data_IF_930852570909
#
_entry.id   IF_930852570909
#
_cell.length_a   1.000
_cell.length_b   1.000
_cell.length_c   1.000
_cell.angle_alpha   90.00
_cell.angle_beta   90.00
_cell.angle_gamma   90.00
#
_symmetry.space_group_name_H-M   'P 1'
#
loop_
_entity.id
_entity.type
_entity.pdbx_description
1 polymer ?
#
# COMPACT_ATOMS: atom_id res chain seq x y z
N UNK A 1 36.96 45.33 43.18
CA UNK A 1 36.66 44.22 44.53
C UNK A 1 36.58 43.26 43.90
N UNK A 2 37.76 41.86 44.19
CA UNK A 2 38.06 40.97 43.28
C UNK A 2 37.44 39.71 44.27
N UNK A 3 36.71 38.76 43.57
CA UNK A 3 36.28 37.40 44.23
C UNK A 3 35.83 36.48 42.69
N UNK A 4 36.84 36.15 41.99
CA UNK A 4 37.80 34.73 42.46
C UNK A 4 36.82 33.42 42.57
N UNK A 5 37.18 32.71 41.34
CA UNK A 5 37.60 31.08 41.65
C UNK A 5 36.16 30.10 41.80
N UNK A 6 35.74 29.84 41.02
CA UNK A 6 36.67 27.58 41.04
C UNK A 6 36.14 27.39 39.86
N UNK A 7 37.26 26.71 39.52
CA UNK A 7 37.47 25.75 37.89
C UNK A 7 37.57 24.37 38.10
N UNK A 8 36.42 23.74 38.51
CA UNK A 8 37.04 22.43 38.61
C UNK A 8 37.13 21.86 37.55
N UNK A 9 38.45 21.49 37.11
CA UNK A 9 39.29 19.95 36.50
C UNK A 9 38.72 18.80 36.88
N UNK A 10 37.83 17.73 36.30
CA UNK A 10 37.65 16.58 36.42
C UNK A 10 38.59 15.36 35.07
N UNK A 11 40.02 15.33 35.96
CA UNK A 11 40.63 14.51 34.95
C UNK A 11 40.38 13.03 35.16
N UNK A 12 39.39 12.49 34.06
CA UNK A 12 39.30 10.72 34.73
C UNK A 12 39.86 9.58 33.64
N UNK A 13 40.80 8.72 34.50
CA UNK A 13 42.36 8.07 33.67
C UNK A 13 41.63 6.98 32.63
N UNK A 14 42.51 6.58 31.69
CA UNK A 14 42.17 5.79 30.61
C UNK A 14 42.69 4.91 31.22
N UNK A 15 41.93 3.66 31.35
CA UNK A 15 42.70 2.44 31.53
C UNK A 15 42.76 1.47 30.35
N UNK A 16 43.25 1.16 29.47
CA UNK A 16 43.82 0.42 28.52
C UNK A 16 43.88 -1.21 29.13
N UNK A 17 42.70 -1.79 28.62
CA UNK A 17 43.14 -3.82 29.22
C UNK A 17 43.01 -3.83 27.69
N UNK A 18 44.79 -4.23 27.69
CA UNK A 18 44.93 -5.06 26.13
C UNK A 18 44.79 -6.78 26.82
N UNK A 19 44.00 -7.34 25.52
CA UNK A 19 43.93 -8.88 25.84
C UNK A 19 44.60 -9.21 24.19
N UNK A 20 45.43 -10.05 24.55
CA UNK A 20 46.24 -10.84 23.55
C UNK A 20 45.51 -11.86 22.34
N UNK A 21 45.96 -11.63 21.12
CA UNK A 21 45.78 -12.41 20.20
C UNK A 21 45.75 -14.36 20.36
N UNK A 22 45.04 -15.31 20.19
CA UNK A 22 45.61 -16.74 19.94
C UNK A 22 44.74 -16.61 18.46
N UNK A 23 45.54 -17.05 17.46
CA UNK A 23 45.47 -17.85 16.04
C UNK A 23 45.03 -19.29 16.65
N UNK A 24 44.11 -19.95 15.90
CA UNK A 24 44.20 -21.33 15.54
C UNK A 24 42.53 -21.48 15.24
N UNK A 25 41.89 -21.56 13.78
CA UNK A 25 40.76 -22.15 13.09
C UNK A 25 40.24 -23.52 13.60
N UNK A 26 39.12 -23.97 13.06
CA UNK A 26 38.23 -23.62 12.22
C UNK A 26 36.79 -23.46 12.36
N UNK A 27 35.74 -22.48 11.96
CA UNK A 27 34.44 -22.92 11.76
C UNK A 27 33.79 -23.20 12.57
N UNK A 28 32.86 -22.73 13.42
CA UNK A 28 31.28 -22.15 13.98
C UNK A 28 30.79 -21.11 12.90
N UNK A 29 30.06 -21.44 11.87
CA UNK A 29 29.05 -20.59 11.87
C UNK A 29 28.25 -19.92 12.86
N UNK A 30 28.60 -18.34 12.58
CA UNK A 30 27.71 -17.50 13.67
C UNK A 30 26.18 -16.86 13.05
N UNK A 31 25.62 -17.85 13.34
CA UNK A 31 24.32 -17.95 13.42
C UNK A 31 23.83 -15.97 13.81
N UNK A 32 24.13 -15.32 13.01
CA UNK A 32 23.41 -14.16 13.76
C UNK A 32 21.89 -14.54 13.50
N UNK A 33 21.41 -13.72 14.68
CA UNK A 33 19.79 -14.37 15.11
C UNK A 33 19.34 -13.56 14.13
N UNK A 34 18.58 -14.57 13.29
CA UNK A 34 17.53 -14.57 11.52
C UNK A 34 16.67 -14.43 12.89
N UNK A 35 15.88 -13.62 12.69
CA UNK A 35 14.40 -13.06 13.02
C UNK A 35 14.32 -12.85 11.36
N UNK A 36 14.21 -13.81 10.43
CA UNK A 36 13.37 -14.23 9.54
C UNK A 36 12.50 -13.61 9.73
N UNK A 37 11.61 -12.44 9.36
CA UNK A 37 10.48 -11.66 10.00
C UNK A 37 10.55 -12.24 8.37
N UNK A 38 9.81 -13.69 8.09
CA UNK A 38 8.90 -13.82 7.18
C UNK A 38 7.76 -12.87 6.94
N UNK A 39 7.55 -12.55 5.83
CA UNK A 39 6.79 -11.29 5.25
C UNK A 39 5.55 -11.69 5.62
N UNK A 40 4.92 -10.97 6.69
CA UNK A 40 4.37 -11.17 7.65
C UNK A 40 2.63 -11.45 6.93
N UNK A 41 2.62 -12.20 6.99
CA UNK A 41 1.32 -13.11 5.57
C UNK A 41 -0.06 -12.64 6.87
N UNK A 42 -0.48 -11.82 6.30
CA UNK A 42 -2.01 -11.82 6.70
C UNK A 42 -2.66 -12.98 6.27
N UNK A 43 -2.98 -13.93 6.69
CA UNK A 43 -4.29 -14.91 6.13
C UNK A 43 -5.65 -13.88 6.16
N UNK A 44 -5.85 -13.54 4.87
CA UNK A 44 -7.18 -12.80 4.76
C UNK A 44 -8.31 -13.96 4.69
N UNK A 45 -8.98 -13.87 5.45
CA UNK A 45 -10.70 -15.03 5.03
C UNK A 45 -11.09 -13.75 4.11
N UNK A 46 -11.88 -14.58 3.17
CA UNK A 46 -12.09 -13.57 2.24
C UNK A 46 -13.66 -13.18 2.97
N UNK A 47 -13.62 -12.02 2.59
CA UNK A 47 -15.00 -10.98 4.10
C UNK A 47 -15.84 -11.55 2.83
N UNK A 48 -16.79 -11.91 3.01
CA UNK A 48 -18.23 -12.00 1.68
C UNK A 48 -18.81 -11.31 1.98
N UNK A 49 -18.87 -10.29 1.21
CA UNK A 49 -19.85 -8.92 0.62
C UNK A 49 -21.34 -9.81 1.66
N UNK A 50 -22.10 -9.08 2.92
CA UNK A 50 -23.31 -9.18 2.94
C UNK A 50 -24.53 -8.56 1.66
N UNK A 51 -24.94 -9.91 0.99
CA UNK A 51 -25.69 -10.04 0.65
C UNK A 51 -27.08 -9.25 0.64
N UNK A 52 -27.25 -8.12 0.38
CA UNK A 52 -27.95 -6.94 0.25
C UNK A 52 -29.65 -7.49 -0.73
N UNK A 53 -30.26 -8.14 0.27
CA UNK A 53 -31.85 -8.51 -0.44
C UNK A 53 -32.48 -7.05 -0.98
N UNK A 54 -32.51 -6.61 -1.64
CA UNK A 54 -33.41 -5.60 -1.82
C UNK A 54 -34.89 -6.08 -1.86
N UNK A 55 -35.39 -6.03 -1.07
CA UNK A 55 -36.97 -6.36 -0.76
C UNK A 55 -37.52 -4.99 -1.41
N UNK A 56 -37.98 -5.29 -2.66
CA UNK A 56 -38.89 -4.11 -3.30
C UNK A 56 -40.39 -4.83 -3.24
N UNK A 57 -41.13 -4.27 -1.99
CA UNK A 57 -42.52 -4.32 -1.70
C UNK A 57 -42.99 -3.65 -2.87
N UNK A 58 -44.06 -4.22 -3.20
CA UNK A 58 -45.41 -3.54 -4.58
C UNK A 58 -46.11 -2.64 -4.28
N UNK A 59 -46.34 -2.08 -5.41
CA UNK A 59 -47.71 -1.90 -5.18
C UNK A 59 -48.20 -2.03 -6.63
N UNK A 60 -49.91 -2.24 -6.92
CA UNK A 60 -50.47 -2.60 -7.68
C UNK A 60 -51.27 -1.23 -8.94
N UNK A 61 -50.27 -1.68 -9.91
CA UNK A 61 -51.47 -0.74 -11.36
C UNK A 61 -52.00 -1.65 -11.84
N UNK A 62 -53.22 -1.44 -12.04
CA UNK A 62 -54.37 -1.61 -12.88
C UNK A 62 -53.74 -1.51 -14.55
N UNK A 63 -54.42 -2.70 -15.60
CA UNK A 63 -54.12 -2.48 -16.64
C UNK A 63 -55.46 -1.71 -17.03
N UNK A 64 -54.90 -0.63 -17.90
CA UNK A 64 -55.69 0.17 -19.05
C UNK A 64 -55.20 -0.03 -20.05
N UNK A 65 -56.51 -1.08 -21.16
CA UNK A 65 -56.31 -0.77 -22.56
C UNK A 65 -56.57 0.85 -23.18
N UNK A 66 -55.80 0.69 -24.10
CA UNK A 66 -56.04 2.07 -25.28
C UNK A 66 -55.52 2.01 -26.33
N UNK A 67 -55.41 1.38 -27.83
CA UNK A 67 -55.92 1.30 -29.14
C UNK A 67 -53.99 1.54 -29.24
N UNK A 68 -53.93 0.72 -30.77
CA UNK A 68 -53.28 0.68 -32.03
C UNK A 68 -53.20 1.96 -32.72
N UNK A 69 -52.20 2.93 -32.73
CA UNK A 69 -52.14 3.79 -34.40
C UNK A 69 -51.46 3.66 -35.21
N UNK A 70 -51.57 2.79 -36.70
CA UNK A 70 -50.95 2.54 -37.39
C UNK A 70 -49.76 3.85 -37.96
N UNK A 71 -48.31 4.09 -38.07
CA UNK A 71 -48.01 5.18 -37.85
C UNK A 71 -46.92 4.81 -39.25
N UNK A 72 -47.03 5.42 -40.49
CA UNK A 72 -46.44 5.46 -41.67
C UNK A 72 -44.68 5.26 -41.41
N UNK A 73 -44.54 4.26 -42.87
CA UNK A 73 -43.20 3.79 -42.95
C UNK A 73 -41.81 4.63 -43.25
N UNK A 74 -41.05 5.10 -42.40
CA UNK A 74 -39.82 6.25 -42.96
C UNK A 74 -39.55 5.09 -44.21
N UNK A 75 -38.96 6.14 -44.80
CA UNK A 75 -37.70 5.93 -46.17
C UNK A 75 -36.41 5.49 -45.58
N UNK A 76 -36.01 4.20 -46.45
CA UNK A 76 -34.54 3.61 -46.29
C UNK A 76 -33.92 4.30 -46.88
N UNK A 77 -33.01 5.18 -45.68
CA UNK A 77 -32.00 5.71 -46.71
C UNK A 77 -30.54 4.91 -46.49
N UNK A 78 -29.87 4.33 -47.79
CA UNK A 78 -28.81 3.25 -47.83
C UNK A 78 -27.77 4.21 -47.37
N UNK A 79 -27.39 4.61 -46.03
CA UNK A 79 -26.11 4.88 -46.05
C UNK A 79 -24.96 3.79 -45.90
N UNK A 80 -24.06 3.84 -47.04
CA UNK A 80 -22.85 3.68 -47.73
C UNK A 80 -21.75 3.59 -46.03
N UNK A 81 -21.57 2.58 -45.35
CA UNK A 81 -21.24 2.44 -44.17
C UNK A 81 -19.27 3.22 -44.58
N UNK A 82 -18.98 3.59 -44.54
CA UNK A 82 -17.01 3.71 -44.51
C UNK A 82 -16.50 2.57 -43.70
N UNK A 83 -15.85 2.05 -44.54
CA UNK A 83 -14.64 0.57 -43.90
C UNK A 83 -14.02 1.38 -42.64
N UNK A 84 -14.47 0.96 -41.67
CA UNK A 84 -13.68 1.10 -39.92
C UNK A 84 -12.46 0.39 -40.36
N UNK A 85 -11.46 1.13 -40.24
CA UNK A 85 -10.24 0.84 -40.60
C UNK A 85 -10.23 -0.13 -39.16
N UNK A 86 -9.99 -1.37 -38.72
CA UNK A 86 -9.55 -2.20 -37.82
C UNK A 86 -8.40 -1.63 -36.87
N UNK A 87 -8.79 -1.35 -35.83
CA UNK A 87 -7.25 -0.92 -35.13
C UNK A 87 -6.37 -2.13 -35.16
N UNK A 88 -5.62 -1.49 -35.16
CA UNK A 88 -4.23 -2.57 -34.89
C UNK A 88 -4.18 -3.58 -33.92
N UNK A 89 -3.79 -4.98 -33.49
CA UNK A 89 -3.97 -5.36 -32.77
C UNK A 89 -2.61 -4.86 -31.93
N UNK A 90 -2.96 -4.59 -30.78
CA UNK A 90 -1.91 -4.04 -29.64
C UNK A 90 -1.10 -4.79 -28.94
N UNK A 91 0.52 -5.17 -28.79
CA UNK A 91 1.22 -6.12 -28.50
C UNK A 91 0.79 -6.08 -26.55
N UNK A 92 0.59 -7.35 -26.27
CA UNK A 92 0.20 -7.53 -25.17
C UNK A 92 1.53 -6.63 -24.30
N UNK A 93 1.04 -5.93 -23.25
CA UNK A 93 2.09 -4.83 -22.46
C UNK A 93 2.71 -6.17 -21.13
N UNK A 94 3.59 -5.97 -21.00
CA UNK A 94 4.49 -7.06 -20.14
C UNK A 94 4.15 -6.53 -18.53
N UNK A 95 3.43 -7.55 -17.40
CA UNK A 95 3.03 -7.20 -16.21
C UNK A 95 4.94 -6.20 -15.44
N UNK A 96 6.21 -6.59 -16.06
CA UNK A 96 6.97 -5.39 -15.19
C UNK A 96 7.20 -4.32 -16.03
N UNK A 97 6.47 -3.89 -17.25
CA UNK A 97 6.31 -2.41 -17.47
C UNK A 97 5.10 -1.61 -16.91
N UNK A 98 3.92 -2.50 -16.82
CA UNK A 98 2.84 -1.47 -16.28
C UNK A 98 3.20 -1.51 -14.65
N UNK A 99 3.94 -2.21 -13.86
CA UNK A 99 4.54 -1.87 -12.86
C UNK A 99 5.58 -0.52 -12.44
N UNK A 100 6.52 -1.00 -13.50
CA UNK A 100 7.36 0.40 -13.79
C UNK A 100 6.36 1.86 -14.13
N UNK A 101 5.19 1.60 -14.85
CA UNK A 101 4.52 3.02 -15.15
C UNK A 101 4.09 3.36 -14.08
N UNK A 102 3.42 2.34 -12.95
CA UNK A 102 2.68 2.84 -11.72
C UNK A 102 3.48 3.46 -10.96
N UNK A 103 4.75 2.39 -10.67
CA UNK A 103 5.55 3.08 -9.47
C UNK A 103 6.24 4.71 -9.91
N UNK A 104 6.06 4.93 -11.46
CA UNK A 104 7.00 5.79 -11.78
C UNK A 104 5.73 7.36 -11.23
N UNK A 105 4.04 7.04 -11.47
CA UNK A 105 3.20 7.81 -11.03
C UNK A 105 3.28 7.81 -9.57
N UNK A 106 3.77 7.40 -8.44
CA UNK A 106 3.46 7.92 -7.10
C UNK A 106 4.26 9.33 -7.22
N UNK A 107 3.84 10.09 -6.34
CA UNK A 107 3.60 11.59 -5.89
C UNK A 107 5.29 11.65 -5.22
N UNK A 108 6.00 12.29 -5.80
CA UNK A 108 7.61 12.72 -4.78
C UNK A 108 8.07 11.05 -4.61
N UNK A 109 8.14 10.24 -5.33
CA UNK A 109 8.86 8.95 -5.32
C UNK A 109 10.19 9.28 -4.93
N UNK A 110 11.05 9.67 -5.83
CA UNK A 110 12.06 10.36 -5.48
C UNK A 110 12.57 11.29 -4.48
N UNK A 111 11.78 11.94 -3.86
CA UNK A 111 12.61 11.99 -2.75
C UNK A 111 12.95 11.46 -1.49
N UNK A 112 12.62 9.96 -1.89
CA UNK A 112 12.67 8.97 -0.33
C UNK A 112 13.43 7.81 -1.27
N UNK A 113 14.32 7.25 -0.41
CA UNK A 113 14.69 6.35 -0.58
C UNK A 113 14.57 5.10 -1.85
N UNK A 114 14.80 5.00 -2.61
CA UNK A 114 14.67 3.67 -3.63
C UNK A 114 14.14 2.53 -3.37
N UNK A 115 12.74 1.80 -3.43
CA UNK A 115 12.70 0.72 -2.98
C UNK A 115 12.78 -0.87 -3.75
N UNK A 116 12.86 -2.00 -3.67
CA UNK A 116 12.55 -2.42 -4.44
C UNK A 116 11.65 -2.96 -4.55
N UNK A 117 10.99 -3.39 -5.88
CA UNK A 117 10.04 -3.84 -6.87
C UNK A 117 10.14 -4.83 -6.89
N UNK A 118 9.28 -5.98 -6.57
CA UNK A 118 9.10 -7.79 -7.00
C UNK A 118 8.15 -8.31 -7.88
N UNK A 119 8.26 -9.10 -8.45
CA UNK A 119 6.86 -9.49 -9.37
C UNK A 119 6.94 -10.86 -8.62
N UNK A 120 6.21 -10.98 -8.48
CA UNK A 120 5.88 -12.69 -7.66
C UNK A 120 4.28 -13.18 -6.94
N UNK A 121 3.93 -14.45 -7.12
CA UNK A 121 2.49 -14.57 -6.98
C UNK A 121 2.35 -15.63 -5.63
N UNK A 122 3.76 -15.17 -5.13
CA UNK A 122 3.96 -16.63 -3.54
C UNK A 122 3.09 -15.96 -2.42
N UNK A 123 2.70 -15.20 -2.57
CA UNK A 123 1.86 -14.20 -1.25
C UNK A 123 0.51 -14.68 -1.41
N UNK A 124 -0.39 -15.20 -2.30
CA UNK A 124 -1.67 -15.36 -2.24
C UNK A 124 -2.63 -13.98 -2.60
N UNK A 125 -2.02 -12.68 -1.78
CA UNK A 125 -2.67 -11.44 -2.29
C UNK A 125 -2.11 -10.97 -3.39
N UNK A 126 -2.66 -9.12 -3.83
CA UNK A 126 -2.76 -8.54 -4.69
C UNK A 126 -0.85 -7.58 -4.32
N UNK A 127 -0.88 -7.40 -3.22
CA UNK A 127 0.29 -6.80 -2.72
C UNK A 127 1.09 -7.27 -1.27
N UNK A 128 2.05 -6.88 -1.22
CA UNK A 128 2.77 -7.38 0.23
C UNK A 128 4.16 -6.64 0.17
N UNK A 129 4.01 -6.62 1.54
CA UNK A 129 5.54 -5.53 2.07
C UNK A 129 6.50 -5.96 3.20
N UNK A 130 7.74 -6.41 2.82
CA UNK A 130 8.40 -6.93 3.93
C UNK A 130 8.46 -5.37 4.55
N UNK A 131 8.30 -5.43 5.90
CA UNK A 131 8.54 -4.38 7.05
C UNK A 131 10.05 -4.55 7.63
N UNK A 132 10.90 -5.20 7.39
CA UNK A 132 11.88 -5.14 7.74
C UNK A 132 13.15 -4.91 6.53
N UNK A 133 12.80 -5.30 5.45
CA UNK A 133 13.62 -4.81 4.23
C UNK A 133 13.52 -3.67 3.32
N UNK A 134 11.84 -3.43 3.67
CA UNK A 134 10.93 -2.59 2.59
C UNK A 134 11.20 -2.97 1.12
N UNK A 135 11.36 -4.26 0.95
CA UNK A 135 11.15 -4.85 -0.37
C UNK A 135 9.36 -4.86 -0.50
N UNK A 136 8.75 -4.25 -1.76
CA UNK A 136 7.57 -4.71 -2.29
C UNK A 136 7.68 -5.47 -3.15
N UNK A 137 6.62 -6.42 -2.91
CA UNK A 137 5.96 -7.68 -3.71
C UNK A 137 4.60 -7.35 -4.26
N UNK A 138 4.37 -7.48 -5.76
CA UNK A 138 3.16 -7.78 -6.61
C UNK A 138 2.91 -8.48 -7.29
N UNK A 139 1.61 -9.06 -7.15
CA UNK A 139 1.10 -10.30 -7.87
C UNK A 139 1.36 -9.85 -9.51
N UNK A 140 1.55 -10.37 -10.39
CA UNK A 140 1.08 -10.25 -11.94
C UNK A 140 -0.42 -10.74 -12.38
N UNK A 141 -1.04 -11.29 -10.96
CA UNK A 141 -2.51 -11.12 -11.23
C UNK A 141 -3.20 -9.87 -10.64
N UNK A 142 -2.76 -8.90 -10.24
CA UNK A 142 -3.32 -7.56 -9.93
C UNK A 142 -4.28 -6.92 -11.46
N UNK A 143 -5.54 -6.62 -11.11
CA UNK A 143 -6.12 -6.45 -12.34
C UNK A 143 -5.86 -4.64 -12.12
N UNK A 144 -5.62 -4.34 -14.05
CA UNK A 144 -4.91 -3.34 -14.19
C UNK A 144 -5.70 -2.02 -13.95
N UNK A 145 -6.89 -2.24 -13.58
CA UNK A 145 -7.80 -0.80 -13.05
C UNK A 145 -7.11 -0.65 -11.41
N UNK A 146 -6.95 -1.98 -10.69
CA UNK A 146 -6.19 -1.68 -9.68
C UNK A 146 -4.93 -1.87 -9.64
N UNK A 147 -4.04 -1.82 -9.66
CA UNK A 147 -2.36 -1.65 -9.93
C UNK A 147 -2.10 -0.68 -9.33
N UNK A 148 -2.34 0.63 -10.02
CA UNK A 148 -2.02 1.76 -9.37
C UNK A 148 -2.04 2.30 -7.92
N UNK A 149 -3.53 1.74 -7.34
CA UNK A 149 -3.46 2.14 -6.27
C UNK A 149 -3.11 0.79 -5.23
N UNK A 150 -3.04 -0.41 -5.76
CA UNK A 150 -2.21 -1.76 -5.02
C UNK A 150 -0.81 -0.95 -4.84
N UNK A 151 0.06 -0.32 -5.69
CA UNK A 151 1.13 0.09 -5.69
C UNK A 151 1.52 0.78 -4.84
N UNK A 152 0.24 2.36 -4.42
CA UNK A 152 0.47 3.03 -3.64
C UNK A 152 -0.13 2.82 -2.24
N UNK A 153 -0.92 1.58 -2.44
CA UNK A 153 -0.93 1.08 -0.71
C UNK A 153 0.69 0.49 -0.16
N UNK A 154 0.78 -0.60 -1.21
CA UNK A 154 2.65 -1.34 -0.78
C UNK A 154 3.47 -0.01 -0.62
N UNK A 155 3.80 1.06 -1.09
CA UNK A 155 4.40 2.07 -0.98
C UNK A 155 4.06 2.89 0.44
N UNK A 156 3.43 2.70 0.89
CA UNK A 156 2.74 3.23 2.27
C UNK A 156 2.86 2.55 3.01
N UNK A 157 3.51 1.49 3.00
CA UNK A 157 3.73 0.82 4.31
C UNK A 157 5.56 0.52 4.13
N UNK A 158 5.62 0.89 2.91
CA UNK A 158 7.18 1.55 3.25
C UNK A 158 7.72 2.78 4.06
N UNK A 159 6.61 3.69 3.67
CA UNK A 159 6.91 5.07 4.32
C UNK A 159 6.81 4.86 5.99
N UNK A 160 5.31 3.79 6.06
CA UNK A 160 5.29 4.19 7.72
C UNK A 160 6.43 3.39 8.56
N UNK A 161 7.26 2.20 7.95
CA UNK A 161 8.39 1.61 8.42
C UNK A 161 9.46 2.67 8.98
N UNK A 162 9.53 3.31 7.53
CA UNK A 162 10.81 4.52 7.67
C UNK A 162 10.62 5.90 8.48
N UNK A 163 9.31 6.06 9.18
CA UNK A 163 8.61 6.70 10.01
C UNK A 163 9.18 6.03 11.44
N UNK A 164 8.71 5.10 11.62
CA UNK A 164 8.85 4.66 12.65
C UNK A 164 10.43 3.51 13.38
N UNK A 165 10.89 3.14 12.41
CA UNK A 165 12.40 2.28 12.27
C UNK A 165 12.41 1.01 12.71
N UNK A 166 11.08 0.45 13.00
CA UNK A 166 10.52 -1.14 13.24
C UNK A 166 9.20 -1.39 13.20
N UNK A 167 9.42 -2.54 12.91
CA UNK A 167 7.93 -3.18 12.60
C UNK A 167 7.30 -3.05 13.77
N UNK A 168 7.53 -3.59 15.08
CA UNK A 168 6.60 -3.38 15.94
C UNK A 168 6.55 -2.10 16.82
N UNK A 169 7.26 -0.96 16.52
CA UNK A 169 6.75 0.11 16.75
C UNK A 169 5.63 1.11 15.45
N UNK A 170 5.74 0.54 14.58
CA UNK A 170 5.39 0.92 13.63
C UNK A 170 3.37 0.17 13.94
N UNK A 171 3.46 -1.26 14.06
CA UNK A 171 1.95 -2.15 14.02
C UNK A 171 1.83 -1.46 15.76
N UNK A 172 2.10 -1.13 16.53
CA UNK A 172 1.65 -0.45 18.10
C UNK A 172 1.43 0.99 17.91
N UNK A 173 2.05 1.74 16.75
CA UNK A 173 1.58 3.17 16.88
C UNK A 173 0.68 3.45 15.85
N UNK A 174 0.58 2.64 15.01
CA UNK A 174 -0.64 2.80 13.78
C UNK A 174 -1.50 2.41 14.01
N UNK A 175 -2.30 1.01 15.05
CA UNK A 175 -3.41 0.23 15.81
C UNK A 175 -3.43 1.73 17.15
N UNK A 176 -2.52 2.37 17.39
CA UNK A 176 -3.06 3.93 18.69
C UNK A 176 -3.76 4.95 17.78
N UNK A 177 -3.33 5.17 16.50
CA UNK A 177 -3.76 6.23 15.68
C UNK A 177 -5.02 5.78 14.89
N UNK A 178 -5.33 5.00 14.05
CA UNK A 178 -5.96 3.81 13.05
C UNK A 178 -7.06 3.14 14.03
N UNK A 179 -6.26 3.11 15.20
CA UNK A 179 -7.71 1.89 15.74
C UNK A 179 -7.26 0.30 15.47
N UNK A 180 -7.72 -0.31 16.07
CA UNK A 180 -7.75 -1.80 15.76
C UNK A 180 -6.44 -2.48 16.88
N UNK A 181 -6.17 -3.84 16.02
CA UNK A 181 -5.13 -4.56 16.92
C UNK A 181 -4.10 -5.62 15.75
N UNK A 182 -3.17 -5.82 16.20
CA UNK A 182 -2.53 -6.41 15.44
C UNK A 182 -2.55 -6.18 14.00
N UNK A 183 -2.29 -5.93 12.51
CA UNK A 183 -2.22 -5.36 11.34
C UNK A 183 -3.37 -4.64 11.08
N UNK A 184 -4.08 -4.59 11.91
CA UNK A 184 -5.35 -4.13 11.19
C UNK A 184 -5.28 -2.09 11.48
N UNK A 185 -4.85 -1.64 12.20
CA UNK A 185 -4.23 -0.19 12.20
C UNK A 185 -3.19 0.49 10.89
N UNK A 186 -2.42 -0.96 11.17
CA UNK A 186 -1.00 -0.49 10.06
C UNK A 186 -2.08 -0.66 8.10
N UNK A 187 -2.64 -1.46 7.87
CA UNK A 187 -3.41 -1.37 6.69
C UNK A 187 -4.16 -0.76 6.58
N UNK A 188 -5.12 0.08 7.56
CA UNK A 188 -6.01 0.92 7.59
C UNK A 188 -5.35 2.62 7.27
N UNK A 189 -4.04 2.41 7.45
CA UNK A 189 -2.97 3.85 7.32
C UNK A 189 -2.81 3.55 6.31
N UNK A 190 -2.27 2.27 5.99
CA UNK A 190 -1.99 2.32 4.19
C UNK A 190 -2.44 2.92 3.27
N UNK A 191 -4.35 2.39 3.55
CA UNK A 191 -5.44 2.86 2.59
C UNK A 191 -5.53 4.04 2.34
N UNK A 192 -5.68 4.84 3.99
CA UNK A 192 -5.28 6.32 4.01
C UNK A 192 -4.46 6.94 3.33
N UNK A 193 -3.19 6.45 3.31
CA UNK A 193 -2.05 7.33 2.76
C UNK A 193 -2.14 7.27 1.08
N UNK A 194 -2.46 5.68 1.07
CA UNK A 194 -2.79 5.30 -0.75
C UNK A 194 -4.08 6.45 -1.15
N UNK A 195 -5.00 6.88 -0.62
CA UNK A 195 -6.05 7.67 -1.25
C UNK A 195 -5.53 9.04 -1.28
N UNK A 196 -4.79 9.60 0.11
CA UNK A 196 -4.16 10.52 -0.63
C UNK A 196 -3.03 10.88 -1.62
N UNK A 197 -2.44 10.21 -1.85
CA UNK A 197 -1.82 9.61 -2.97
C UNK A 197 -1.97 9.48 -4.74
N UNK A 198 -3.44 9.41 -4.53
CA UNK A 198 -5.00 9.64 -5.13
C UNK A 198 -5.25 7.78 -5.56
N UNK A 199 -5.34 6.74 -4.95
CA UNK A 199 -5.76 5.65 -5.20
C UNK A 199 -7.24 5.56 -5.28
N UNK A 200 -7.90 5.18 -6.61
CA UNK A 200 -9.30 5.42 -6.25
C UNK A 200 -9.80 3.68 -5.85
N UNK A 201 -9.43 2.91 -5.06
CA UNK A 201 -9.47 1.81 -4.55
C UNK A 201 -8.86 1.40 -3.51
N UNK A 202 -9.56 1.03 -2.37
CA UNK A 202 -8.77 0.22 -1.07
C UNK A 202 -9.49 -0.88 -0.73
N UNK A 203 -8.89 -1.23 0.25
CA UNK A 203 -9.70 -2.65 0.82
C UNK A 203 -10.32 -3.18 2.31
N UNK A 204 -9.38 -2.08 3.21
CA UNK A 204 -9.99 -1.81 4.56
C UNK A 204 -10.97 -0.91 4.94
N UNK A 205 -10.34 0.42 4.28
CA UNK A 205 -11.17 1.49 4.41
C UNK A 205 -10.89 2.27 3.03
N UNK A 206 -12.39 2.95 3.03
CA UNK A 206 -12.25 4.48 2.50
C UNK A 206 -11.72 5.68 2.92
N UNK A 207 -10.94 5.53 3.97
CA UNK A 207 -10.47 6.54 4.80
C UNK A 207 -11.44 8.18 4.44
N UNK A 208 -12.92 8.06 5.31
CA UNK A 208 -13.69 8.73 5.55
C UNK A 208 -13.24 9.58 6.66
N UNK A 209 -12.64 9.04 7.80
CA UNK A 209 -12.39 9.53 8.92
C UNK A 209 -11.36 11.06 8.68
N UNK A 210 -11.92 12.14 9.34
CA UNK A 210 -10.57 13.12 8.76
C UNK A 210 -9.68 13.12 10.35
N UNK A 211 -9.53 12.88 11.14
CA UNK A 211 -8.04 12.32 12.42
C UNK A 211 -7.17 11.43 11.65
N UNK A 212 -8.02 10.08 10.38
CA UNK A 212 -7.26 9.78 9.87
C UNK A 212 -6.65 10.27 9.21
N UNK A 213 -7.42 10.93 8.30
CA UNK A 213 -6.54 11.59 7.20
C UNK A 213 -5.60 12.71 7.40
N UNK A 214 -5.96 13.32 8.54
CA UNK A 214 -4.19 14.15 9.01
C UNK A 214 -3.54 13.19 9.53
N UNK A 215 -3.56 12.09 10.43
CA UNK A 215 -2.27 11.37 10.49
C UNK A 215 -1.70 10.70 9.40
N UNK A 216 -2.39 10.37 8.13
CA UNK A 216 -1.49 9.84 6.90
C UNK A 216 -1.08 10.82 6.15
N UNK A 217 -1.85 11.93 6.35
CA UNK A 217 -1.24 13.52 5.89
C UNK A 217 0.24 13.40 6.45
N UNK A 218 0.45 13.70 7.96
CA UNK A 218 1.73 13.66 8.76
C UNK A 218 2.31 12.22 8.20
N UNK A 219 2.35 10.91 8.36
CA UNK A 219 2.66 9.59 7.52
C UNK A 219 3.41 9.97 5.93
N UNK A 220 2.68 10.70 5.11
CA UNK A 220 3.66 11.24 3.76
C UNK A 220 4.60 12.02 4.15
N UNK A 221 4.37 12.83 5.22
CA UNK A 221 5.34 14.23 5.35
C UNK A 221 6.62 13.15 6.50
N UNK A 222 6.71 12.50 6.17
CA UNK A 222 7.99 11.96 7.37
C UNK A 222 7.88 11.80 8.84
N UNK A 223 6.35 12.19 9.43
CA UNK A 223 6.47 12.22 10.81
C UNK A 223 5.34 11.26 11.18
N UNK A 224 5.34 10.90 12.64
CA UNK A 224 4.50 10.52 13.69
C UNK A 224 2.89 10.87 13.39
N UNK A 225 1.87 10.31 13.56
CA UNK A 225 0.48 10.96 13.66
C UNK A 225 0.61 11.87 14.74
#
# INVERSE_FOLDING_TARGET
MLLSGCVLTVTATTAIVGVAAAAGAPATSSTRDGVRLEALVVDQEPNPLPAVTATVSGLPHKPLALQVRAAAAPHRQVVRRAAVKRPARSKPVRPSTTLHQAVARIPRYGAHRPTRWVLTSQYGHYGATDLGSGTVYISPSVPASRLDSVVRHEWAHVLQIRVYGSASATIAGLNAAFGGSGMTGLERAADCMAVQLGATWTNYTSCSSPAWQRAASRLLAGRRP
#
